data_IF_405259025405
#
_entry.id   IF_405259025405
#
_cell.length_a   1.000
_cell.length_b   1.000
_cell.length_c   1.000
_cell.angle_alpha   90.00
_cell.angle_beta   90.00
_cell.angle_gamma   90.00
#
_symmetry.space_group_name_H-M   'P 1'
#
loop_
_entity.id
_entity.type
_entity.pdbx_description
1 polymer ?
#
# COMPACT_ATOMS: atom_id res chain seq x y z
N UNK A 1 11.99 -6.04 -11.72
CA UNK A 1 13.18 -5.25 -10.36
C UNK A 1 12.42 -4.95 -8.80
N UNK A 2 12.43 -4.78 -8.09
CA UNK A 2 11.56 -4.84 -6.64
C UNK A 2 12.80 -4.69 -5.62
N UNK A 3 12.35 -2.68 -5.03
CA UNK A 3 13.05 -2.29 -3.99
C UNK A 3 12.39 -2.11 -3.09
N UNK A 4 13.20 -1.94 -1.81
CA UNK A 4 12.71 -1.95 -0.62
C UNK A 4 13.53 -1.02 0.31
N UNK A 5 12.54 0.50 0.92
CA UNK A 5 13.31 1.37 1.85
C UNK A 5 12.64 1.28 3.20
N UNK A 6 13.90 0.84 3.76
CA UNK A 6 13.60 0.40 5.35
C UNK A 6 14.85 1.60 5.92
N UNK A 7 14.04 1.66 7.34
CA UNK A 7 15.08 2.30 8.49
C UNK A 7 14.01 3.63 9.59
N UNK A 8 14.51 3.96 10.07
CA UNK A 8 14.11 4.77 11.45
C UNK A 8 13.62 5.95 11.03
N UNK A 9 12.64 6.94 11.81
CA UNK A 9 12.15 7.83 11.09
C UNK A 9 12.86 9.13 11.12
N UNK A 10 12.31 9.78 9.83
CA UNK A 10 12.84 11.04 9.93
C UNK A 10 14.62 11.20 9.12
N UNK A 11 14.65 9.79 8.87
CA UNK A 11 16.23 9.02 8.31
C UNK A 11 15.91 10.10 6.15
N UNK A 12 14.86 10.42 6.11
CA UNK A 12 14.75 11.13 4.42
C UNK A 12 14.47 9.82 3.59
N UNK A 13 14.00 8.14 4.25
CA UNK A 13 13.17 6.94 3.15
C UNK A 13 12.33 7.77 2.01
N UNK A 14 11.10 8.35 2.55
CA UNK A 14 9.95 8.76 1.84
C UNK A 14 10.75 9.42 0.44
N UNK A 15 11.58 10.51 1.08
CA UNK A 15 11.97 11.35 0.36
C UNK A 15 12.66 10.53 -0.88
N UNK A 16 14.06 9.72 -0.62
CA UNK A 16 14.69 9.35 -1.34
C UNK A 16 13.79 8.14 -2.21
N UNK A 17 12.63 7.53 -1.61
CA UNK A 17 11.64 6.79 -2.09
C UNK A 17 10.57 7.60 -3.33
N UNK A 18 10.43 8.84 -3.55
CA UNK A 18 10.07 9.38 -4.18
C UNK A 18 11.22 10.33 -5.43
N UNK A 19 12.22 10.13 -4.80
CA UNK A 19 13.23 11.11 -6.01
C UNK A 19 13.23 9.67 -7.23
N UNK A 20 13.94 7.96 -6.81
CA UNK A 20 14.05 7.01 -7.38
C UNK A 20 12.79 7.08 -7.97
N UNK A 21 11.65 6.86 -7.70
CA UNK A 21 10.10 6.57 -8.82
C UNK A 21 10.18 7.55 -9.49
N UNK A 22 10.61 8.79 -9.56
CA UNK A 22 10.63 10.04 -10.08
C UNK A 22 11.59 9.59 -11.45
N UNK A 23 12.94 9.64 -10.69
CA UNK A 23 13.84 9.27 -11.90
C UNK A 23 13.43 7.63 -12.74
N UNK A 24 12.95 6.50 -12.25
CA UNK A 24 12.96 5.51 -12.72
C UNK A 24 10.89 5.35 -13.72
N UNK A 25 10.42 6.43 -13.07
CA UNK A 25 9.39 6.93 -14.55
C UNK A 25 9.85 8.08 -15.64
N UNK A 26 10.64 8.62 -15.32
CA UNK A 26 11.61 9.82 -15.82
C UNK A 26 11.95 8.74 -17.63
N UNK A 27 12.63 7.61 -16.87
CA UNK A 27 13.32 6.93 -17.89
C UNK A 27 12.46 5.95 -18.83
N UNK A 28 11.50 5.98 -18.42
CA UNK A 28 10.30 5.73 -18.83
C UNK A 28 9.22 3.66 -18.59
N UNK A 29 10.27 3.65 -17.61
CA UNK A 29 9.81 2.52 -16.57
C UNK A 29 8.68 2.84 -16.01
N UNK A 30 7.83 1.73 -16.04
CA UNK A 30 6.02 1.55 -15.22
C UNK A 30 6.44 1.28 -13.73
N UNK A 31 6.67 2.08 -13.06
CA UNK A 31 6.75 1.99 -11.59
C UNK A 31 5.21 1.54 -10.94
N UNK A 32 5.21 0.19 -9.96
CA UNK A 32 4.57 0.61 -8.46
C UNK A 32 4.96 0.74 -7.58
N UNK A 33 4.44 1.99 -7.14
CA UNK A 33 4.80 2.58 -5.85
C UNK A 33 3.70 2.31 -4.72
N UNK A 34 4.41 1.63 -3.44
CA UNK A 34 3.61 1.07 -2.44
C UNK A 34 4.47 1.79 -1.18
N UNK A 35 3.12 2.95 -0.57
CA UNK A 35 3.46 3.40 0.86
C UNK A 35 3.01 2.23 1.46
N UNK A 36 4.09 1.72 2.16
CA UNK A 36 3.85 0.97 3.58
C UNK A 36 3.86 1.75 4.69
N UNK A 37 4.33 2.70 4.51
CA UNK A 37 4.63 4.02 6.05
C UNK A 37 3.35 4.02 6.30
N UNK A 38 3.17 3.88 7.86
CA UNK A 38 1.96 3.99 8.72
C UNK A 38 1.86 5.89 8.75
N UNK A 39 2.44 6.67 8.25
CA UNK A 39 2.11 7.83 8.50
C UNK A 39 1.75 8.41 6.21
N UNK A 40 1.81 7.29 6.18
CA UNK A 40 1.50 7.56 4.08
C UNK A 40 1.71 8.50 3.26
N UNK A 41 2.84 9.34 3.65
CA UNK A 41 3.28 10.44 3.37
C UNK A 41 3.57 10.38 1.80
N UNK A 42 3.84 8.83 1.05
CA UNK A 42 4.66 9.22 -0.13
C UNK A 42 4.05 9.62 -1.11
N UNK A 43 2.41 9.72 -0.96
CA UNK A 43 1.95 10.52 -2.33
C UNK A 43 1.77 11.89 -2.36
N UNK A 44 2.19 12.36 -1.03
CA UNK A 44 2.03 14.11 -1.11
C UNK A 44 3.89 14.10 -1.93
N UNK A 45 4.71 13.41 -1.18
CA UNK A 45 5.76 13.73 -1.41
C UNK A 45 5.80 13.86 -3.34
N UNK A 46 5.19 12.78 -3.39
CA UNK A 46 5.21 12.70 -5.41
C UNK A 46 4.39 13.54 -5.76
N UNK A 47 3.75 14.52 -5.05
CA UNK A 47 3.24 15.71 -5.56
C UNK A 47 1.63 15.90 -5.75
N UNK A 48 1.51 14.51 -5.40
CA UNK A 48 -0.41 14.28 -5.90
C UNK A 48 -1.18 15.37 -5.40
N UNK A 49 -2.18 15.63 -5.62
CA UNK A 49 -2.87 16.46 -5.17
C UNK A 49 -3.67 16.01 -3.82
N UNK A 50 -4.09 16.73 -2.27
CA UNK A 50 -4.65 16.03 -1.78
C UNK A 50 -6.05 15.62 -2.00
N UNK A 51 -6.94 16.00 -3.46
CA UNK A 51 -7.90 15.14 -3.68
C UNK A 51 -7.97 14.15 -4.27
N UNK A 52 -6.71 13.99 -5.06
CA UNK A 52 -6.61 12.62 -5.22
C UNK A 52 -6.46 11.94 -4.32
N UNK A 53 -5.50 11.85 -3.43
CA UNK A 53 -5.69 10.97 -2.56
C UNK A 53 -6.39 10.75 -1.49
N UNK A 54 -7.32 11.84 -1.46
CA UNK A 54 -8.58 11.51 -0.52
C UNK A 54 -9.75 10.63 -1.10
N UNK A 55 -9.61 10.70 -2.35
CA UNK A 55 -10.27 9.93 -3.28
C UNK A 55 -9.75 7.93 -2.96
N UNK A 56 -8.85 8.34 -2.39
CA UNK A 56 -8.48 6.54 -2.43
C UNK A 56 -7.12 6.88 -0.99
N UNK A 57 -7.91 5.99 0.09
CA UNK A 57 -7.62 6.10 1.80
C UNK A 57 -7.17 5.16 1.24
N UNK A 58 -5.86 4.94 2.59
CA UNK A 58 -4.85 3.67 2.49
C UNK A 58 -5.59 2.58 2.80
N UNK A 59 -5.32 1.15 1.71
CA UNK A 59 -6.04 0.06 1.80
C UNK A 59 -6.70 -0.35 2.63
N UNK A 60 -5.76 -0.62 3.97
CA UNK A 60 -6.13 -1.35 4.94
C UNK A 60 -7.36 -0.67 5.85
N UNK A 61 -7.53 0.95 6.07
CA UNK A 61 -8.38 1.31 6.29
C UNK A 61 -9.90 1.20 5.21
N UNK A 62 -10.39 0.78 4.77
CA UNK A 62 -11.21 -0.05 3.49
C UNK A 62 -11.39 -1.11 4.16
N UNK A 63 -12.85 -0.71 5.27
CA UNK A 63 -13.01 -1.71 6.14
C UNK A 63 -14.36 -2.89 5.32
N UNK A 64 -14.80 -2.70 4.48
CA UNK A 64 -15.70 -2.80 3.82
C UNK A 64 -15.15 -4.26 2.66
N UNK A 65 -14.02 -3.76 1.90
CA UNK A 65 -13.26 -3.95 1.44
C UNK A 65 -12.67 -5.52 2.24
N UNK A 66 -12.07 -5.21 3.27
CA UNK A 66 -11.06 -6.05 4.09
C UNK A 66 -12.06 -7.29 4.76
N UNK A 67 -13.15 -7.22 5.18
CA UNK A 67 -14.32 -7.97 5.18
C UNK A 67 -14.63 -8.66 4.06
N UNK A 68 -14.93 -8.11 2.89
CA UNK A 68 -15.59 -8.35 1.79
C UNK A 68 -14.41 -9.58 1.39
N UNK A 69 -13.08 -9.39 1.65
CA UNK A 69 -11.58 -10.29 1.30
C UNK A 69 -11.52 -11.45 2.35
N UNK A 70 -11.43 -11.04 3.32
CA UNK A 70 -11.33 -11.81 4.92
C UNK A 70 -12.32 -12.72 5.60
N UNK A 71 -13.81 -12.40 5.07
CA UNK A 71 -14.63 -12.94 5.62
C UNK A 71 -15.09 -11.83 6.63
N UNK A 72 -16.70 -12.29 7.51
CA UNK A 72 -17.15 -11.59 8.24
C UNK A 72 -17.53 -13.04 9.26
N UNK A 73 -17.59 -11.68 10.53
CA UNK A 73 -18.23 -12.61 11.97
C UNK A 73 -17.17 -13.29 12.39
N UNK A 74 -17.39 -14.75 12.61
CA UNK A 74 -16.19 -15.57 13.25
C UNK A 74 -15.29 -16.48 12.13
N UNK A 75 -15.77 -16.13 10.87
CA UNK A 75 -15.16 -16.27 9.55
C UNK A 75 -14.15 -16.08 9.28
N UNK A 76 -13.01 -16.49 9.25
CA UNK A 76 -11.42 -15.77 8.62
C UNK A 76 -10.91 -16.85 7.78
N UNK A 77 -10.51 -15.86 6.42
CA UNK A 77 -10.27 -16.67 5.58
C UNK A 77 -8.60 -16.10 5.55
N UNK A 78 -7.37 -16.71 5.95
CA UNK A 78 -6.33 -16.55 6.20
C UNK A 78 -5.47 -16.67 4.85
N UNK A 79 -5.80 -17.07 3.80
CA UNK A 79 -5.13 -16.38 2.50
C UNK A 79 -6.45 -16.04 1.55
N UNK A 80 -6.90 -14.42 1.88
CA UNK A 80 -7.32 -13.68 0.92
C UNK A 80 -6.55 -13.46 -0.51
N UNK A 81 -7.70 -13.57 -1.55
CA UNK A 81 -7.32 -13.44 -2.86
C UNK A 81 -6.91 -12.27 -3.20
N UNK A 82 -6.10 -11.45 -3.23
CA UNK A 82 -5.53 -9.57 -3.62
C UNK A 82 -5.35 -9.70 -4.90
N UNK A 83 -5.38 -10.38 -5.76
CA UNK A 83 -4.68 -10.20 -7.24
C UNK A 83 -5.56 -9.04 -8.05
N UNK A 84 -6.71 -8.86 -8.03
CA UNK A 84 -7.52 -7.25 -8.51
C UNK A 84 -7.11 -6.17 -7.74
N UNK A 85 -6.56 -6.35 -6.09
CA UNK A 85 -6.52 -4.98 -5.23
C UNK A 85 -5.45 -4.06 -6.14
N UNK A 86 -4.23 -4.33 -6.66
CA UNK A 86 -3.26 -2.90 -6.66
C UNK A 86 -3.89 -2.82 -8.22
N UNK A 87 -4.72 -3.37 -9.48
CA UNK A 87 -4.95 -2.67 -10.22
C UNK A 87 -6.15 -1.61 -9.93
N UNK A 88 -7.39 -2.02 -8.77
CA UNK A 88 -8.24 -1.57 -8.54
C UNK A 88 -8.11 -0.67 -7.76
N UNK A 89 -7.23 -0.42 -6.98
CA UNK A 89 -6.80 0.11 -5.86
C UNK A 89 -5.79 1.06 -6.19
N UNK A 90 -5.11 1.64 -7.21
CA UNK A 90 -4.31 2.51 -7.45
C UNK A 90 -4.17 3.96 -8.13
N UNK A 91 -3.58 4.73 -7.00
CA UNK A 91 -3.98 5.94 -8.22
C UNK A 91 -2.67 5.99 -9.14
N UNK A 92 -2.80 5.88 -10.37
CA UNK A 92 -2.66 5.90 -11.94
C UNK A 92 -2.06 7.79 -11.85
N UNK A 93 -0.29 8.00 -12.31
CA UNK A 93 -0.66 9.28 -12.67
C UNK A 93 1.00 9.13 -13.76
N UNK A 94 0.47 9.43 -15.18
CA UNK A 94 2.08 8.76 -15.86
C UNK A 94 2.50 7.74 -15.99
N UNK A 95 3.16 6.91 -15.81
CA UNK A 95 3.75 6.00 -15.59
C UNK A 95 4.12 5.19 -14.33
N UNK A 96 3.76 5.91 -13.25
CA UNK A 96 3.52 5.62 -12.04
C UNK A 96 2.14 4.79 -11.32
N UNK A 97 2.26 3.68 -10.78
CA UNK A 97 0.83 3.69 -10.09
C UNK A 97 1.18 3.52 -8.56
N UNK A 98 0.14 4.08 -7.51
CA UNK A 98 1.02 4.24 -6.25
C UNK A 98 -0.30 3.85 -5.44
N UNK A 99 -0.22 2.62 -4.52
CA UNK A 99 -0.92 2.15 -3.66
C UNK A 99 -0.49 2.53 -2.15
N UNK A 100 -1.54 2.65 -1.36
CA UNK A 100 -1.27 3.10 -0.25
C UNK A 100 -1.79 1.83 0.45
N UNK A 101 -0.78 1.10 1.57
CA UNK A 101 -1.30 0.17 2.49
C UNK A 101 -1.86 0.43 3.62
N UNK A 102 -1.21 1.70 4.27
CA UNK A 102 -1.53 2.06 5.45
C UNK A 102 -0.94 1.34 6.80
N UNK A 103 -0.49 1.69 8.10
CA UNK A 103 -0.34 0.93 8.80
C UNK A 103 -1.08 -0.02 9.82
N UNK A 104 -0.17 -1.01 10.31
CA UNK A 104 -0.81 -1.75 11.45
C UNK A 104 -0.66 -1.02 12.45
N UNK A 105 -1.66 -0.84 13.54
CA UNK A 105 -2.23 -0.16 14.53
C UNK A 105 -1.19 -1.30 15.57
N UNK A 106 -1.36 -0.57 16.77
CA UNK A 106 -0.43 -0.70 17.94
C UNK A 106 -1.21 -2.33 18.05
N UNK A 107 -0.10 -2.83 18.69
CA UNK A 107 -0.78 -4.26 18.95
C UNK A 107 -1.68 -4.05 20.85
N UNK A 108 -2.27 -4.84 20.90
CA UNK A 108 -3.45 -4.86 22.45
C UNK A 108 -4.62 -3.96 22.29
N UNK A 109 -4.96 -2.96 21.30
CA UNK A 109 -5.88 -2.40 21.12
C UNK A 109 -7.01 -3.13 20.61
N UNK A 110 -7.06 -3.55 19.86
CA UNK A 110 -8.62 -4.51 18.80
C UNK A 110 -7.82 -5.78 18.41
N UNK A 111 -8.91 -6.63 18.03
CA UNK A 111 -8.46 -7.81 16.80
C UNK A 111 -8.39 -7.07 15.51
N UNK A 112 -7.06 -6.94 15.04
CA UNK A 112 -6.91 -6.95 14.34
C UNK A 112 -6.41 -7.92 13.01
N UNK A 113 -7.02 -9.27 13.18
CA UNK A 113 -6.74 -10.24 12.27
C UNK A 113 -7.02 -10.19 10.66
N UNK A 114 -8.01 -9.67 10.27
CA UNK A 114 -8.24 -9.44 9.41
C UNK A 114 -7.50 -9.17 8.68
N UNK A 115 -7.24 -7.53 9.17
CA UNK A 115 -6.55 -6.14 8.43
C UNK A 115 -4.71 -7.11 7.93
N UNK A 116 -4.42 -7.95 9.36
CA UNK A 116 -2.80 -8.40 9.22
C UNK A 116 -3.17 -9.39 8.20
N UNK A 117 -4.14 -10.38 8.08
CA UNK A 117 -4.05 -11.42 6.66
C UNK A 117 -4.26 -10.63 5.94
N UNK A 118 -5.07 -9.27 5.31
CA UNK A 118 -5.01 -9.11 3.99
C UNK A 118 -3.82 -8.27 3.72
N UNK A 119 -2.83 -7.48 4.66
CA UNK A 119 -1.80 -7.26 4.08
C UNK A 119 -0.57 -7.86 3.82
N UNK A 120 -0.41 -9.18 4.85
CA UNK A 120 0.23 -10.48 4.16
C UNK A 120 -0.20 -11.10 2.90
N UNK A 121 -1.21 -11.32 2.73
CA UNK A 121 -1.34 -11.56 1.16
C UNK A 121 -0.65 -10.54 0.21
N UNK A 122 -1.46 -9.24 0.41
CA UNK A 122 -0.71 -8.11 -0.40
C UNK A 122 0.82 -7.96 -0.54
N UNK A 123 1.20 -8.37 0.09
CA UNK A 123 2.73 -8.06 0.15
C UNK A 123 3.35 -9.36 -0.29
N UNK A 124 2.36 -10.46 0.19
CA UNK A 124 2.64 -11.80 -0.21
C UNK A 124 2.82 -11.53 -2.41
N UNK A 125 1.60 -10.64 -2.51
CA UNK A 125 1.13 -10.67 -4.03
C UNK A 125 2.32 -9.70 -4.83
N UNK A 126 2.68 -8.74 -4.03
CA UNK A 126 4.35 -8.01 -4.41
C UNK A 126 4.98 -8.95 -4.50
N UNK A 127 5.52 -9.26 -3.13
CA UNK A 127 7.27 -9.90 -3.75
C UNK A 127 6.91 -11.13 -4.64
N UNK A 128 6.36 -12.11 -4.40
CA UNK A 128 6.41 -13.39 -4.84
C UNK A 128 5.74 -13.36 -6.49
N UNK A 129 4.79 -12.06 -6.88
CA UNK A 129 4.39 -12.13 -8.04
C UNK A 129 3.35 -13.52 -8.27
N UNK A 130 2.66 -14.11 -7.38
CA UNK A 130 1.83 -14.52 -7.02
C UNK A 130 0.52 -14.04 -7.75
#
# INVERSE_FOLDING_TARGET
MKIALAGKGGVGKTTISAALISLFAEKGHRVLAVDADPDTNLGTTLGLPPEALDRQPPIIEMKDLVEERTGSGAFLVLNPDVDDILSRYSLTFGNVSLVRMGGVKQAGTQCYCRENAFLKALVGSLVLGR
#
